data_IF_546146382770
#
_entry.id   IF_546146382770
#
_cell.length_a   1.000
_cell.length_b   1.000
_cell.length_c   1.000
_cell.angle_alpha   90.00
_cell.angle_beta   90.00
_cell.angle_gamma   90.00
#
_symmetry.space_group_name_H-M   'P 1'
#
loop_
_entity.id
_entity.type
_entity.pdbx_description
1 polymer ?
#
# COMPACT_ATOMS: atom_id res chain seq x y z
N UNK A 1 -40.81 22.99 -0.12
CA UNK A 1 -40.19 23.63 0.88
C UNK A 1 -38.67 23.74 1.20
N UNK A 2 -37.63 24.55 0.61
CA UNK A 2 -36.16 24.92 0.23
C UNK A 2 -36.03 25.22 1.56
N UNK A 3 -34.74 24.29 1.83
CA UNK A 3 -33.85 24.40 3.31
C UNK A 3 -32.81 24.78 3.08
N UNK A 4 -32.65 26.13 3.05
CA UNK A 4 -31.21 26.58 2.90
C UNK A 4 -30.33 26.27 3.69
N UNK A 5 -28.96 25.54 3.58
CA UNK A 5 -27.73 25.53 4.51
C UNK A 5 -27.08 26.89 4.77
N UNK A 6 -27.33 27.14 5.69
CA UNK A 6 -26.59 28.79 6.10
C UNK A 6 -25.02 28.13 6.30
N UNK A 7 -24.59 28.90 5.82
CA UNK A 7 -23.05 28.67 6.01
C UNK A 7 -22.56 29.18 7.17
N UNK A 8 -21.91 29.25 7.94
CA UNK A 8 -21.39 29.33 9.16
C UNK A 8 -20.11 30.24 8.73
N UNK A 9 -20.14 31.31 9.55
CA UNK A 9 -19.40 32.55 8.69
C UNK A 9 -17.91 32.28 10.16
N UNK A 10 -17.36 31.33 9.77
CA UNK A 10 -15.96 31.31 10.80
C UNK A 10 -15.08 32.77 10.33
N UNK A 11 -15.32 33.62 11.38
CA UNK A 11 -14.25 34.94 11.42
C UNK A 11 -13.14 34.31 11.42
N UNK A 12 -11.94 34.80 10.47
CA UNK A 12 -10.83 34.05 10.54
C UNK A 12 -10.01 35.48 10.50
N UNK A 13 -9.12 35.45 11.73
CA UNK A 13 -8.71 36.92 11.99
C UNK A 13 -7.96 37.07 10.93
N UNK A 14 -7.79 38.06 10.32
CA UNK A 14 -6.90 38.48 9.49
C UNK A 14 -5.62 39.25 9.96
N UNK A 15 -5.05 38.23 10.17
CA UNK A 15 -3.21 38.03 10.25
C UNK A 15 -2.34 38.00 9.25
N UNK A 16 -2.88 37.76 8.14
CA UNK A 16 -1.58 38.04 6.70
C UNK A 16 -2.26 39.29 6.04
N UNK A 17 -1.20 40.17 6.89
CA UNK A 17 -0.94 41.24 5.86
C UNK A 17 0.25 41.08 5.55
N UNK A 18 0.07 40.69 3.95
CA UNK A 18 1.33 40.12 3.20
C UNK A 18 2.65 41.56 3.52
N UNK A 19 3.46 41.14 3.85
CA UNK A 19 4.62 41.63 3.90
C UNK A 19 4.96 42.30 2.26
N UNK A 20 4.76 43.72 2.06
CA UNK A 20 5.82 44.24 0.73
C UNK A 20 7.28 44.52 1.22
N UNK A 21 8.05 43.30 0.75
CA UNK A 21 9.35 43.28 0.70
C UNK A 21 9.92 42.04 -0.07
N UNK A 22 10.92 42.95 -0.99
CA UNK A 22 11.46 42.80 -1.58
C UNK A 22 12.93 41.42 -1.08
N UNK A 23 12.61 40.92 -0.31
CA UNK A 23 13.48 39.92 0.47
C UNK A 23 13.34 38.31 0.22
N UNK A 24 11.77 37.90 -0.10
CA UNK A 24 10.99 36.89 -0.43
C UNK A 24 11.47 36.03 -1.79
N UNK A 25 12.09 36.77 -2.71
CA UNK A 25 11.69 36.68 -4.02
C UNK A 25 13.48 35.59 -4.14
N UNK A 26 14.45 35.49 -3.49
CA UNK A 26 15.56 34.78 -3.72
C UNK A 26 15.58 33.53 -2.42
N UNK A 27 14.49 34.14 -1.36
CA UNK A 27 14.88 32.73 -0.66
C UNK A 27 13.57 31.58 -1.27
N UNK A 28 12.43 32.09 -1.81
CA UNK A 28 11.55 31.31 -2.27
C UNK A 28 12.40 30.37 -3.86
N UNK A 29 13.09 30.99 -4.66
CA UNK A 29 13.99 30.38 -5.70
C UNK A 29 15.10 29.78 -5.36
N UNK A 30 15.74 30.05 -4.03
CA UNK A 30 16.38 28.69 -3.25
C UNK A 30 15.89 27.74 -2.77
N UNK A 31 14.64 27.67 -2.02
CA UNK A 31 14.14 26.69 -1.60
C UNK A 31 13.20 26.05 -2.94
N UNK A 32 13.36 26.66 -4.16
CA UNK A 32 12.63 25.65 -5.69
C UNK A 32 13.75 24.92 -6.10
N UNK A 33 15.02 25.51 -6.05
CA UNK A 33 16.24 24.98 -6.30
C UNK A 33 16.59 24.09 -5.54
N UNK A 34 16.13 23.91 -4.18
CA UNK A 34 16.80 23.03 -3.21
C UNK A 34 15.91 21.94 -3.67
N UNK A 35 14.47 22.06 -3.69
CA UNK A 35 13.68 21.22 -3.79
C UNK A 35 14.13 20.33 -5.56
N UNK A 36 14.56 20.86 -6.03
CA UNK A 36 14.60 20.44 -7.15
C UNK A 36 16.13 19.55 -7.72
N UNK A 37 16.84 20.11 -6.55
CA UNK A 37 17.84 19.27 -6.39
C UNK A 37 18.26 18.04 -6.06
N UNK A 38 16.98 17.76 -4.61
CA UNK A 38 16.57 16.83 -3.82
C UNK A 38 15.70 15.91 -4.49
N UNK A 39 14.83 16.31 -5.59
CA UNK A 39 14.43 15.32 -6.39
C UNK A 39 14.62 14.94 -7.77
N UNK A 40 15.97 15.51 -8.21
CA UNK A 40 17.12 14.73 -9.15
C UNK A 40 17.83 13.81 -8.40
N UNK A 41 18.23 14.03 -6.76
CA UNK A 41 19.10 13.34 -6.18
C UNK A 41 18.69 11.69 -5.99
N UNK A 42 16.90 11.69 -5.98
CA UNK A 42 15.74 11.06 -5.28
C UNK A 42 15.07 10.44 -6.13
N UNK A 43 15.56 10.69 -7.89
CA UNK A 43 14.93 10.21 -8.37
C UNK A 43 13.31 9.90 -8.39
N UNK A 44 13.14 9.73 -9.80
CA UNK A 44 11.48 10.11 -10.09
C UNK A 44 11.25 8.65 -9.39
N UNK A 45 12.29 7.58 -9.31
CA UNK A 45 11.42 6.40 -8.37
C UNK A 45 11.03 6.25 -7.31
N UNK A 46 11.81 6.96 -6.44
CA UNK A 46 11.43 6.82 -5.18
C UNK A 46 9.97 7.63 -5.03
N UNK A 47 9.40 8.76 -5.57
CA UNK A 47 8.24 9.60 -5.42
C UNK A 47 6.88 8.74 -5.53
N UNK A 48 7.36 8.01 -7.30
CA UNK A 48 6.58 6.93 -7.65
C UNK A 48 6.57 5.48 -6.73
N UNK A 49 7.58 5.21 -5.95
CA UNK A 49 7.41 4.17 -5.12
C UNK A 49 6.57 4.59 -4.05
N UNK A 50 6.10 5.33 -3.13
CA UNK A 50 5.85 6.34 -2.17
C UNK A 50 4.05 6.72 -2.79
N UNK A 51 4.09 6.78 -3.47
CA UNK A 51 2.45 7.01 -4.40
C UNK A 51 1.91 5.56 -4.53
N UNK A 52 2.65 4.38 -5.03
CA UNK A 52 2.34 3.04 -4.92
C UNK A 52 2.05 2.23 -3.44
N UNK A 53 2.77 2.72 -2.62
CA UNK A 53 2.42 2.45 -1.26
C UNK A 53 1.55 3.09 -1.13
N UNK A 54 1.12 4.11 -0.83
CA UNK A 54 -0.09 5.02 -0.28
C UNK A 54 -1.02 4.25 -1.27
N UNK A 55 -1.18 4.18 -2.05
CA UNK A 55 -2.08 3.50 -2.75
C UNK A 55 -2.84 2.25 -2.45
N UNK A 56 -1.66 1.11 -2.47
CA UNK A 56 -1.96 -0.24 -1.69
C UNK A 56 -2.20 -0.52 -0.25
N UNK A 57 -1.62 0.79 0.89
CA UNK A 57 -2.60 1.32 2.16
C UNK A 57 -3.72 1.65 2.07
N UNK A 58 -3.89 2.42 0.87
CA UNK A 58 -5.48 2.97 1.04
C UNK A 58 -6.79 1.33 0.48
N UNK A 59 -6.30 0.65 -0.84
CA UNK A 59 -6.42 -0.26 -1.02
C UNK A 59 -7.14 -1.00 0.32
N UNK A 60 -5.67 -1.67 1.04
CA UNK A 60 -6.03 -3.04 2.06
C UNK A 60 -6.81 -1.95 3.14
N UNK A 61 -6.81 -0.57 3.19
CA UNK A 61 -7.80 -0.32 4.68
C UNK A 61 -9.29 -0.51 4.17
N UNK A 62 -9.50 0.00 2.59
CA UNK A 62 -11.25 -0.18 1.99
C UNK A 62 -11.46 -1.33 2.47
N UNK A 63 -10.61 -2.52 1.80
CA UNK A 63 -11.07 -3.71 2.03
C UNK A 63 -11.10 -4.31 3.26
N UNK A 64 -10.51 -3.89 4.20
CA UNK A 64 -10.53 -4.27 5.43
C UNK A 64 -11.81 -3.72 6.15
N UNK A 65 -12.06 -2.96 5.51
CA UNK A 65 -13.40 -1.90 6.28
C UNK A 65 -14.68 -2.50 5.54
N UNK A 66 -14.59 -3.68 4.79
CA UNK A 66 -15.63 -3.82 4.21
C UNK A 66 -15.81 -5.22 4.33
N UNK A 67 -14.88 -5.99 4.76
CA UNK A 67 -14.48 -7.53 5.32
C UNK A 67 -14.46 -7.32 6.58
N UNK A 68 -14.34 -6.87 7.53
CA UNK A 68 -14.18 -6.74 8.50
C UNK A 68 -15.34 -7.64 9.91
N UNK A 69 -16.63 -7.91 8.86
CA UNK A 69 -17.79 -8.44 9.52
C UNK A 69 -18.23 -10.06 9.15
N UNK A 70 -18.15 -10.98 9.93
CA UNK A 70 -18.84 -12.17 9.00
C UNK A 70 -19.55 -11.73 7.89
N UNK A 71 -19.20 -13.29 7.03
CA UNK A 71 -20.55 -13.79 5.94
C UNK A 71 -20.67 -12.22 4.77
N UNK A 72 -19.11 -11.49 4.89
CA UNK A 72 -19.21 -10.14 4.20
C UNK A 72 -19.54 -10.43 2.73
N UNK A 73 -19.27 -11.47 2.33
CA UNK A 73 -19.22 -11.95 1.06
C UNK A 73 -20.84 -12.61 0.52
N UNK A 74 -21.74 -12.82 1.39
CA UNK A 74 -22.67 -13.58 1.74
C UNK A 74 -22.89 -14.73 1.42
N UNK A 75 -21.83 -15.38 1.55
CA UNK A 75 -21.34 -16.93 1.39
C UNK A 75 -20.97 -17.59 2.41
N UNK A 76 -20.55 -17.02 3.72
CA UNK A 76 -20.57 -17.26 5.15
C UNK A 76 -19.10 -17.30 5.69
N UNK A 77 -18.43 -16.12 4.80
CA UNK A 77 -17.13 -16.02 5.11
C UNK A 77 -16.87 -15.06 6.28
N UNK A 78 -15.12 -15.80 6.65
CA UNK A 78 -15.16 -15.31 8.04
C UNK A 78 -14.71 -13.64 7.75
N UNK A 79 -14.59 -13.09 9.22
CA UNK A 79 -14.13 -12.00 9.42
C UNK A 79 -12.57 -11.89 8.89
N UNK A 80 -11.99 -10.80 8.37
CA UNK A 80 -10.83 -10.71 8.65
C UNK A 80 -10.57 -9.97 10.16
N UNK A 81 -9.38 -10.44 10.74
CA UNK A 81 -9.09 -10.37 12.09
C UNK A 81 -8.07 -8.76 11.60
N UNK A 82 -7.73 -8.00 12.78
CA UNK A 82 -7.10 -7.15 13.06
C UNK A 82 -5.53 -7.67 13.01
N UNK A 83 -5.09 -8.67 13.37
CA UNK A 83 -3.53 -9.10 13.25
C UNK A 83 -3.41 -9.54 11.67
N UNK A 84 -4.33 -9.98 11.32
CA UNK A 84 -4.18 -10.20 9.82
C UNK A 84 -4.22 -8.83 8.59
N UNK A 85 -4.87 -7.59 9.01
CA UNK A 85 -4.66 -6.42 8.60
C UNK A 85 -3.09 -5.71 9.10
N UNK A 86 -2.75 -6.27 10.21
CA UNK A 86 -1.50 -5.63 10.28
C UNK A 86 -0.58 -6.31 9.79
N UNK A 87 -0.34 -7.67 9.78
CA UNK A 87 0.53 -8.34 8.98
C UNK A 87 0.40 -7.93 7.67
N UNK A 88 -0.46 -7.62 6.69
CA UNK A 88 -0.59 -7.64 6.04
C UNK A 88 -0.20 -6.25 5.37
N UNK A 89 0.08 -5.13 6.45
CA UNK A 89 0.36 -3.16 6.26
C UNK A 89 1.81 -3.96 6.14
N UNK A 90 2.23 -4.46 7.49
CA UNK A 90 3.67 -4.64 7.13
C UNK A 90 4.15 -5.26 6.10
N UNK A 91 3.70 -6.33 5.31
CA UNK A 91 4.03 -6.81 3.99
C UNK A 91 4.46 -5.81 2.89
N UNK A 92 3.27 -5.50 2.76
CA UNK A 92 3.30 -3.72 1.78
C UNK A 92 4.09 -2.67 1.97
N UNK A 93 4.65 -2.39 3.30
CA UNK A 93 6.12 -1.71 3.45
C UNK A 93 6.97 -2.55 3.62
N UNK A 94 7.41 -3.93 3.43
CA UNK A 94 8.80 -4.64 3.18
C UNK A 94 8.69 -5.05 2.37
N UNK A 95 7.83 -4.74 1.14
CA UNK A 95 8.36 -5.14 -0.11
C UNK A 95 9.54 -4.37 -1.13
N UNK A 96 10.35 -4.99 -1.70
CA UNK A 96 10.97 -3.96 -2.75
C UNK A 96 10.74 -3.24 -3.72
N UNK A 97 11.42 -2.01 -3.45
CA UNK A 97 10.62 -1.00 -4.76
C UNK A 97 10.77 -1.14 -5.86
N UNK A 98 11.59 -2.34 -6.01
CA UNK A 98 11.66 -3.20 -7.46
C UNK A 98 10.34 -3.76 -7.90
N UNK A 99 9.90 -4.23 -7.29
CA UNK A 99 8.47 -5.20 -6.77
C UNK A 99 7.31 -3.88 -7.37
N UNK A 100 6.80 -5.03 -8.14
CA UNK A 100 5.18 -3.91 -8.54
C UNK A 100 3.85 -4.26 -7.38
N UNK A 101 3.46 -3.62 -6.76
CA UNK A 101 2.62 -3.65 -6.01
C UNK A 101 1.52 -4.84 -6.24
N UNK A 102 1.08 -5.69 -5.27
CA UNK A 102 0.12 -6.99 -5.76
C UNK A 102 -1.29 -6.74 -5.80
N UNK A 103 -2.22 -7.07 -6.52
CA UNK A 103 -3.30 -6.92 -6.06
C UNK A 103 -3.90 -7.54 -4.79
N UNK A 104 -4.36 -6.98 -3.97
CA UNK A 104 -4.81 -6.88 -2.49
C UNK A 104 -6.07 -7.63 -2.87
N UNK A 105 -6.60 -8.87 -2.06
CA UNK A 105 -7.58 -9.81 -2.23
C UNK A 105 -7.90 -10.68 -0.23
N UNK A 106 -9.68 -9.94 -0.14
CA UNK A 106 -9.87 -10.64 1.06
C UNK A 106 -10.11 -12.29 0.35
N UNK A 107 -9.62 -13.10 1.52
CA UNK A 107 -10.19 -14.56 1.44
C UNK A 107 -11.33 -15.30 2.07
N UNK A 108 -12.33 -15.74 1.93
CA UNK A 108 -13.15 -16.35 2.53
C UNK A 108 -12.99 -16.43 3.85
N UNK A 109 -11.42 -17.59 4.08
CA UNK A 109 -11.01 -18.07 5.31
C UNK A 109 -11.04 -16.72 6.16
N UNK A 110 -10.78 -15.53 6.17
CA UNK A 110 -10.62 -14.09 6.76
C UNK A 110 -8.82 -14.47 6.80
N UNK A 111 -8.33 -14.85 6.17
CA UNK A 111 -6.87 -14.30 5.66
C UNK A 111 -6.91 -13.35 4.54
N UNK A 112 -5.79 -12.58 4.37
CA UNK A 112 -5.48 -11.41 2.70
C UNK A 112 -4.94 -12.28 2.24
N UNK A 113 -5.09 -12.14 0.90
CA UNK A 113 -4.01 -12.42 0.05
C UNK A 113 -3.50 -11.28 -0.59
N UNK A 114 -1.96 -11.46 -1.54
CA UNK A 114 -1.48 -10.88 -2.25
C UNK A 114 -0.99 -11.54 -3.49
N UNK A 115 -1.51 -10.97 -4.77
CA UNK A 115 -1.49 -11.66 -5.95
C UNK A 115 -0.96 -10.90 -6.99
N UNK A 116 0.32 -11.06 -7.13
CA UNK A 116 1.18 -10.90 -8.51
C UNK A 116 0.63 -11.95 -9.84
N UNK A 117 0.69 -11.23 -10.56
CA UNK A 117 0.58 -11.92 -12.00
C UNK A 117 1.44 -11.01 -13.12
N UNK A 118 2.04 -11.61 -13.81
CA UNK A 118 3.34 -11.84 -15.04
C UNK A 118 3.31 -12.72 -16.15
N UNK A 119 2.59 -11.88 -17.46
CA UNK A 119 2.21 -12.75 -18.43
C UNK A 119 1.08 -14.03 -18.46
N UNK A 120 1.77 -14.99 -19.13
CA UNK A 120 0.65 -16.00 -19.36
C UNK A 120 1.59 -17.55 -17.89
N UNK A 121 1.17 -17.64 -16.96
CA UNK A 121 1.92 -18.94 -16.37
C UNK A 121 2.85 -18.56 -15.49
N UNK A 122 2.71 -17.07 -14.94
CA UNK A 122 3.63 -16.89 -13.96
C UNK A 122 2.34 -15.91 -12.85
N UNK A 123 2.36 -16.97 -11.91
CA UNK A 123 1.57 -16.26 -10.84
C UNK A 123 2.18 -16.19 -9.80
N UNK A 124 1.98 -15.40 -8.68
CA UNK A 124 2.78 -15.53 -7.12
C UNK A 124 1.52 -15.38 -6.53
N UNK A 125 1.13 -15.82 -5.32
CA UNK A 125 -0.03 -15.76 -4.35
C UNK A 125 0.76 -15.87 -2.79
N UNK A 126 0.65 -14.57 -2.18
CA UNK A 126 0.44 -14.95 -0.30
C UNK A 126 0.22 -14.69 -0.17
N UNK A 127 -0.33 -16.05 1.31
CA UNK A 127 -2.02 -15.61 2.23
C UNK A 127 -1.45 -15.59 3.79
N UNK A 128 -1.84 -13.77 4.36
CA UNK A 128 -1.51 -13.81 5.54
C UNK A 128 -2.54 -14.73 6.65
N UNK A 129 -2.63 -14.34 7.86
CA UNK A 129 -4.04 -14.99 9.00
C UNK A 129 -3.56 -14.24 10.02
N UNK A 130 -2.77 -13.46 10.63
CA UNK A 130 -2.48 -12.54 11.77
C UNK A 130 -2.29 -14.17 12.77
N UNK A 131 -1.37 -14.84 12.24
CA UNK A 131 -0.81 -15.91 12.99
C UNK A 131 0.58 -15.88 12.66
N UNK A 132 1.67 -14.69 12.73
CA UNK A 132 3.10 -14.82 11.76
C UNK A 132 3.50 -15.97 11.09
N UNK A 133 2.53 -16.36 10.08
CA UNK A 133 2.99 -17.14 9.09
C UNK A 133 2.26 -16.61 8.15
N UNK A 134 3.19 -16.36 6.28
CA UNK A 134 2.94 -16.38 5.30
C UNK A 134 2.62 -18.05 4.62
N UNK A 135 1.98 -18.23 4.00
CA UNK A 135 1.34 -19.15 3.28
C UNK A 135 1.45 -18.97 1.74
N UNK A 136 2.37 -19.69 0.60
CA UNK A 136 2.86 -19.11 -0.17
C UNK A 136 2.32 -20.47 -1.27
N UNK A 137 1.41 -20.12 -2.72
CA UNK A 137 1.63 -20.75 -4.16
C UNK A 137 1.81 -19.55 -5.08
N UNK A 138 2.73 -20.52 -5.74
CA UNK A 138 3.01 -19.43 -7.20
C UNK A 138 3.07 -20.81 -8.30
N UNK A 139 3.13 -20.21 -9.28
CA UNK A 139 2.90 -20.94 -10.27
C UNK A 139 4.32 -20.42 -11.66
N UNK A 140 5.15 -20.85 -11.93
CA UNK A 140 6.48 -20.38 -13.33
C UNK A 140 6.70 -21.07 -14.12
N UNK A 141 5.91 -20.91 -15.11
CA UNK A 141 5.95 -21.61 -16.26
C UNK A 141 5.33 -23.00 -16.16
N UNK A 142 5.82 -24.17 -16.42
CA UNK A 142 5.94 -25.49 -16.22
C UNK A 142 5.93 -25.82 -14.34
N UNK A 143 6.59 -24.77 -13.75
CA UNK A 143 6.96 -25.16 -12.45
C UNK A 143 5.88 -24.40 -11.13
N UNK A 144 5.55 -25.28 -10.56
CA UNK A 144 4.65 -25.16 -8.96
C UNK A 144 5.58 -25.28 -7.83
N UNK A 145 5.16 -24.22 -7.25
CA UNK A 145 5.84 -23.92 -5.62
C UNK A 145 4.60 -23.46 -4.56
N UNK A 146 4.80 -23.98 -3.81
CA UNK A 146 4.02 -24.05 -2.55
C UNK A 146 4.77 -24.07 -1.30
N UNK A 147 4.17 -23.52 -0.02
CA UNK A 147 4.92 -23.91 1.20
C UNK A 147 4.39 -22.93 2.36
N UNK A 148 5.41 -22.79 3.51
CA UNK A 148 4.45 -21.53 4.43
C UNK A 148 5.71 -21.19 5.17
N UNK A 149 6.04 -20.15 5.28
CA UNK A 149 7.13 -19.36 5.80
C UNK A 149 6.95 -18.80 7.12
N UNK A 150 7.85 -18.44 8.38
CA UNK A 150 7.37 -17.56 9.19
C UNK A 150 7.60 -16.55 8.80
N UNK A 151 6.86 -15.43 9.91
CA UNK A 151 6.76 -14.43 9.30
C UNK A 151 6.55 -13.45 10.32
N UNK A 152 7.64 -12.33 10.83
CA UNK A 152 7.12 -11.32 12.06
C UNK A 152 7.87 -10.20 11.63
N UNK A 153 9.33 -9.95 11.46
CA UNK A 153 9.65 -8.60 11.17
C UNK A 153 10.47 -8.08 9.40
N UNK A 154 10.50 -9.35 9.20
CA UNK A 154 11.56 -9.25 7.69
C UNK A 154 10.43 -10.12 7.02
N UNK A 155 10.53 -9.82 5.39
CA UNK A 155 10.00 -10.97 4.73
C UNK A 155 11.08 -11.99 4.40
N UNK A 156 10.50 -13.34 4.56
CA UNK A 156 11.20 -14.60 4.43
C UNK A 156 12.09 -14.37 3.17
N UNK A 157 13.00 -15.00 2.94
CA UNK A 157 14.32 -15.30 1.88
C UNK A 157 13.59 -15.68 0.84
N UNK A 158 12.74 -16.83 0.93
CA UNK A 158 12.26 -17.56 0.14
C UNK A 158 10.75 -17.01 -0.95
N UNK A 159 10.28 -15.76 0.14
CA UNK A 159 9.46 -14.77 -0.54
C UNK A 159 9.72 -14.27 -1.60
N UNK A 160 10.85 -13.57 -1.26
CA UNK A 160 11.38 -12.92 -2.08
C UNK A 160 12.37 -13.24 -3.18
N UNK A 161 12.90 -14.03 -3.24
CA UNK A 161 13.77 -14.84 -4.50
C UNK A 161 12.15 -15.41 -5.23
N UNK A 162 10.82 -16.11 -4.57
CA UNK A 162 9.96 -15.97 -5.88
C UNK A 162 9.42 -15.00 -6.25
N UNK A 163 9.22 -13.58 -6.07
CA UNK A 163 8.84 -12.58 -6.35
C UNK A 163 9.98 -12.40 -6.99
N UNK A 164 11.39 -12.33 -7.15
CA UNK A 164 12.27 -12.20 -7.93
C UNK A 164 12.37 -12.92 -9.57
N UNK A 165 12.23 -14.51 -9.28
CA UNK A 165 11.85 -15.20 -10.49
C UNK A 165 10.67 -14.93 -11.08
N UNK A 166 9.43 -14.12 -10.49
CA UNK A 166 8.41 -13.68 -10.86
C UNK A 166 8.80 -12.64 -12.27
N UNK A 167 9.65 -11.54 -12.09
CA UNK A 167 9.96 -11.18 -12.68
C UNK A 167 11.50 -11.03 -13.51
N UNK A 168 11.89 -12.34 -13.50
CA UNK A 168 13.39 -12.83 -14.22
C UNK A 168 12.70 -13.67 -15.83
#
# INVERSE_FOLDING_TARGET
MSVAVQCIDFDCPSFWTRPSGEGFGDFSKRIGSIQREIAQMWGSESVTFGRRLADARFALLGMYRDCVRADWDGYGASPITEDAFEEAKRIIELLPSSIEMPEIVAEPTGDIAFEWRRGRGRILVISVSGKHRIAYAGIFGDNKVYGSEHFEETLPLAIIQHLRRLYS
#
